data_IF_063758466176
#
_entry.id   IF_063758466176
#
_cell.length_a   1.000
_cell.length_b   1.000
_cell.length_c   1.000
_cell.angle_alpha   90.00
_cell.angle_beta   90.00
_cell.angle_gamma   90.00
#
_symmetry.space_group_name_H-M   'P 1'
#
loop_
_entity.id
_entity.type
_entity.pdbx_description
1 polymer ?
#
# COMPACT_ATOMS: atom_id res chain seq x y z
N UNK A 1 -8.97 -22.91 -11.09
CA UNK A 1 -7.91 -21.79 -11.49
C UNK A 1 -7.52 -21.39 -10.41
N UNK A 2 -5.88 -21.34 -10.52
CA UNK A 2 -4.92 -20.44 -9.07
C UNK A 2 -5.79 -19.10 -9.68
N UNK A 3 -5.90 -18.06 -8.12
CA UNK A 3 -6.31 -17.18 -7.49
C UNK A 3 -4.60 -16.38 -8.02
N UNK A 4 -5.44 -14.59 -8.58
CA UNK A 4 -4.66 -13.91 -8.94
C UNK A 4 -3.74 -13.43 -7.50
N UNK A 5 -2.68 -12.92 -7.46
CA UNK A 5 -2.77 -12.22 -6.41
C UNK A 5 -3.28 -10.92 -6.55
N UNK A 6 -3.21 -10.62 -5.03
CA UNK A 6 -4.09 -9.24 -4.68
C UNK A 6 -3.21 -8.15 -4.17
N UNK A 7 -1.96 -7.61 -4.64
CA UNK A 7 -1.19 -6.94 -4.66
C UNK A 7 -0.86 -5.92 -5.91
N UNK A 8 0.31 -4.92 -5.46
CA UNK A 8 0.13 -4.01 -6.14
C UNK A 8 0.53 -4.23 -7.98
N UNK A 9 0.33 -3.99 -8.52
CA UNK A 9 1.23 -4.99 -10.07
C UNK A 9 0.68 -6.08 -10.23
N UNK A 10 -0.33 -6.82 -9.60
CA UNK A 10 0.12 -8.17 -9.85
C UNK A 10 1.17 -8.82 -9.90
N UNK A 11 2.30 -8.56 -9.16
CA UNK A 11 3.59 -9.31 -8.54
C UNK A 11 3.19 -10.72 -8.22
N UNK A 12 4.03 -11.46 -8.89
CA UNK A 12 4.71 -12.70 -7.97
C UNK A 12 5.06 -12.74 -6.88
N UNK A 13 5.12 -13.84 -6.54
CA UNK A 13 5.98 -14.22 -4.66
C UNK A 13 6.81 -13.52 -4.36
N UNK A 14 7.68 -13.90 -5.31
CA UNK A 14 9.43 -13.35 -5.45
C UNK A 14 9.40 -11.78 -5.35
N UNK A 15 8.66 -11.17 -6.30
CA UNK A 15 8.74 -9.74 -6.58
C UNK A 15 7.64 -8.91 -5.18
N UNK A 16 7.08 -10.05 -4.76
CA UNK A 16 5.81 -8.75 -3.84
C UNK A 16 6.49 -9.16 -1.91
N UNK A 17 7.45 -10.55 -2.03
CA UNK A 17 7.48 -11.01 -0.93
C UNK A 17 8.65 -9.53 0.64
N UNK A 18 7.82 -9.53 1.46
CA UNK A 18 8.05 -8.10 2.52
C UNK A 18 9.59 -8.07 2.96
N UNK A 19 10.18 -8.97 3.12
CA UNK A 19 11.47 -9.15 3.60
C UNK A 19 12.18 -9.03 2.06
N UNK A 20 12.45 -9.66 0.46
CA UNK A 20 13.19 -9.16 0.11
C UNK A 20 12.49 -7.78 -0.67
N UNK A 21 11.29 -6.92 -0.79
CA UNK A 21 11.14 -5.76 -1.42
C UNK A 21 11.77 -4.53 -0.59
N UNK A 22 11.85 -3.84 -1.29
CA UNK A 22 12.72 -2.42 -0.91
C UNK A 22 11.33 -1.58 -0.47
N UNK A 23 10.12 -1.50 -1.31
CA UNK A 23 9.02 -0.88 -1.36
C UNK A 23 7.81 -1.63 -0.39
N UNK A 24 7.17 -0.84 0.47
CA UNK A 24 6.03 -1.49 0.66
C UNK A 24 4.84 -0.17 0.85
N UNK A 25 3.73 -0.55 -0.03
CA UNK A 25 2.49 -0.19 0.16
C UNK A 25 1.55 -0.30 1.46
N UNK A 26 1.10 0.73 2.32
CA UNK A 26 0.10 0.33 3.57
C UNK A 26 -1.07 1.19 2.83
N UNK A 27 -2.02 0.75 2.83
CA UNK A 27 -3.39 0.68 2.56
C UNK A 27 -3.86 1.45 4.11
N UNK A 28 -4.16 2.99 3.74
CA UNK A 28 -4.62 3.68 4.98
C UNK A 28 -6.31 3.85 4.39
N UNK A 29 -7.66 2.76 4.84
CA UNK A 29 -8.65 3.37 4.80
C UNK A 29 -9.59 4.41 5.19
N UNK A 30 -8.72 5.27 5.64
CA UNK A 30 -9.38 6.25 6.83
C UNK A 30 -10.21 7.39 6.19
N UNK A 31 -11.48 7.33 6.63
CA UNK A 31 -12.04 8.71 6.22
C UNK A 31 -13.02 9.31 7.56
N UNK A 32 -12.05 9.60 8.68
CA UNK A 32 -13.01 10.53 9.93
C UNK A 32 -13.30 11.79 9.55
N UNK A 33 -12.34 12.33 8.87
CA UNK A 33 -12.67 13.96 8.81
C UNK A 33 -13.18 14.65 7.35
N UNK A 34 -13.59 14.01 6.83
CA UNK A 34 -14.13 14.18 5.02
C UNK A 34 -15.89 14.36 5.78
N UNK A 35 -16.34 15.93 5.34
CA UNK A 35 -17.58 16.11 5.31
C UNK A 35 -18.55 16.52 4.37
N UNK A 36 -18.11 17.04 3.07
CA UNK A 36 -18.46 16.91 2.15
C UNK A 36 -18.44 15.82 1.43
N UNK A 37 -17.89 14.83 1.05
CA UNK A 37 -18.10 13.74 0.30
C UNK A 37 -17.68 12.70 1.09
N UNK A 38 -18.08 11.53 0.94
CA UNK A 38 -17.64 10.06 1.17
C UNK A 38 -16.71 9.38 -0.02
N UNK A 39 -16.24 8.32 0.56
CA UNK A 39 -15.46 7.57 -0.45
C UNK A 39 -13.94 7.74 -0.25
N UNK A 40 -13.17 7.75 0.23
CA UNK A 40 -11.80 8.13 0.72
C UNK A 40 -11.27 7.18 1.12
N UNK A 41 -11.76 6.28 1.99
CA UNK A 41 -11.99 4.83 2.77
C UNK A 41 -11.64 4.13 1.57
N UNK A 42 -12.49 3.96 0.33
CA UNK A 42 -12.17 3.25 -0.78
C UNK A 42 -11.16 3.61 -1.94
N UNK A 43 -10.15 4.64 -1.61
CA UNK A 43 -9.20 4.96 -2.37
C UNK A 43 -8.36 3.68 -2.85
N UNK A 44 -7.71 3.36 -1.33
CA UNK A 44 -6.39 2.54 -0.94
C UNK A 44 -6.76 1.06 -2.08
N UNK A 45 -8.03 0.16 -1.97
CA UNK A 45 -8.77 -0.58 -2.58
C UNK A 45 -8.91 -0.38 -4.11
N UNK A 46 -9.31 0.72 -4.47
CA UNK A 46 -9.29 1.22 -6.04
C UNK A 46 -8.00 1.46 -6.40
N UNK A 47 -6.82 1.90 -5.82
CA UNK A 47 -5.44 2.19 -6.21
C UNK A 47 -4.93 0.75 -6.41
N UNK A 48 -5.22 0.13 -5.86
CA UNK A 48 -4.84 -1.64 -5.85
C UNK A 48 -4.97 -2.24 -7.23
N UNK A 49 -6.44 -2.20 -6.96
CA UNK A 49 -7.15 -2.82 -8.32
C UNK A 49 -7.00 -1.72 -9.85
N UNK A 50 -6.45 -0.39 -9.61
CA UNK A 50 -5.90 0.04 -10.82
C UNK A 50 -4.66 -0.33 -11.43
N UNK A 51 -4.11 -0.77 -10.33
CA UNK A 51 -2.71 -1.12 -10.24
C UNK A 51 -2.06 -1.97 -10.94
N UNK A 52 -3.19 -3.33 -11.03
CA UNK A 52 -3.19 -4.60 -11.34
C UNK A 52 -3.39 -4.54 -13.01
N UNK A 53 -3.73 -3.32 -13.90
CA UNK A 53 -3.93 -3.21 -15.07
C UNK A 53 -2.92 -2.05 -15.67
N UNK A 54 -2.02 -2.22 -15.27
CA UNK A 54 -0.79 -1.13 -15.38
C UNK A 54 0.07 -2.08 -15.80
N UNK A 55 0.92 -1.15 -16.77
CA UNK A 55 2.24 -1.89 -17.43
C UNK A 55 3.48 -1.81 -16.31
N UNK A 56 4.15 -3.07 -16.33
CA UNK A 56 5.09 -2.70 -15.10
C UNK A 56 6.52 -1.75 -15.41
N UNK A 57 6.20 -1.93 -16.85
CA UNK A 57 7.89 -1.02 -17.69
C UNK A 57 6.87 0.20 -17.69
N UNK A 58 7.90 1.55 -17.38
CA UNK A 58 7.94 2.57 -17.12
C UNK A 58 9.07 3.48 -18.65
N UNK A 59 7.92 3.77 -19.74
CA UNK A 59 9.05 4.48 -21.09
C UNK A 59 9.69 5.59 -20.77
N UNK A 60 9.33 6.26 -19.74
CA UNK A 60 9.66 7.66 -19.69
C UNK A 60 11.37 7.37 -18.40
N UNK A 61 10.87 6.54 -18.17
CA UNK A 61 12.34 5.91 -16.83
C UNK A 61 12.95 5.30 -17.55
N UNK A 62 12.95 4.36 -18.64
CA UNK A 62 13.20 3.08 -19.03
C UNK A 62 13.75 1.93 -18.60
N UNK A 63 12.98 1.89 -17.69
CA UNK A 63 12.97 1.02 -16.49
C UNK A 63 11.42 0.08 -15.83
N UNK A 64 11.92 -0.94 -14.92
CA UNK A 64 10.90 -1.61 -14.40
C UNK A 64 10.96 -1.19 -12.81
N UNK A 65 10.32 -0.51 -12.42
CA UNK A 65 10.53 0.17 -11.18
C UNK A 65 9.97 -1.22 -10.14
N UNK A 66 9.11 -1.59 -10.44
CA UNK A 66 8.56 -3.32 -9.64
C UNK A 66 10.01 -4.04 -9.47
N UNK A 67 10.87 -3.88 -9.86
CA UNK A 67 11.95 -4.94 -10.35
C UNK A 67 12.97 -4.39 -8.68
N UNK A 68 12.42 -3.34 -8.06
CA UNK A 68 12.93 -2.88 -6.60
C UNK A 68 12.31 -3.79 -5.72
N UNK A 69 11.08 -4.74 -6.05
CA UNK A 69 10.69 -5.37 -4.95
C UNK A 69 9.05 -4.36 -4.22
N UNK A 70 8.02 -4.76 -4.31
CA UNK A 70 7.07 -4.05 -3.99
C UNK A 70 5.77 -5.37 -2.99
N UNK A 71 6.08 -4.92 -1.87
CA UNK A 71 4.96 -5.58 -0.63
C UNK A 71 4.32 -4.68 -0.29
N UNK A 72 2.64 -5.04 -0.62
CA UNK A 72 1.49 -4.94 -0.11
C UNK A 72 1.57 -5.26 1.30
N UNK A 73 1.06 -4.65 2.10
CA UNK A 73 1.01 -4.75 3.29
C UNK A 73 -0.45 -4.86 3.62
N UNK A 74 -1.20 -5.63 4.86
CA UNK A 74 -2.55 -5.44 4.77
C UNK A 74 -2.97 -3.67 5.27
N UNK A 75 -4.49 -3.77 4.77
CA UNK A 75 -5.24 -2.45 5.22
C UNK A 75 -4.81 -2.33 6.83
N UNK A 76 -4.21 -1.52 6.95
CA UNK A 76 -4.71 -0.47 8.18
C UNK A 76 -5.89 0.21 9.03
N UNK A 77 -6.35 0.06 9.80
CA UNK A 77 -7.33 0.96 10.22
C UNK A 77 -6.98 0.89 11.94
N UNK A 78 -6.88 2.62 12.22
CA UNK A 78 -6.62 2.33 13.42
C UNK A 78 -8.13 2.17 14.36
N UNK A 79 -8.17 1.72 15.75
CA UNK A 79 -9.02 1.32 16.52
C UNK A 79 -9.24 2.91 18.04
N UNK A 80 -8.99 3.54 17.86
CA UNK A 80 -8.83 4.79 18.89
C UNK A 80 -9.80 5.40 18.49
N UNK A 81 -11.11 5.74 19.06
CA UNK A 81 -12.01 6.90 18.43
C UNK A 81 -11.31 7.79 18.44
N UNK A 82 -10.62 9.06 19.53
CA UNK A 82 -9.73 10.28 19.08
C UNK A 82 -9.11 10.21 17.88
N UNK A 83 -9.04 11.28 17.19
CA UNK A 83 -8.23 11.43 16.21
C UNK A 83 -6.64 11.82 16.10
N UNK A 84 -6.14 12.36 17.63
CA UNK A 84 -5.03 11.98 17.33
C UNK A 84 -4.26 11.04 18.21
N UNK A 85 -5.10 9.83 18.56
CA UNK A 85 -4.59 8.88 19.03
C UNK A 85 -4.58 7.57 18.15
N UNK A 86 -5.92 8.11 17.02
CA UNK A 86 -5.86 7.54 15.53
C UNK A 86 -4.76 7.61 15.00
N UNK A 87 -4.20 9.10 14.65
CA UNK A 87 -3.08 9.62 13.96
C UNK A 87 -2.06 9.20 14.47
N UNK A 88 -1.31 8.56 15.61
CA UNK A 88 -0.66 8.16 16.41
C UNK A 88 -0.41 6.62 16.46
N UNK A 89 -1.34 5.91 16.17
CA UNK A 89 -1.52 4.29 15.62
C UNK A 89 -1.17 4.37 14.26
N UNK A 90 -1.72 5.18 13.13
CA UNK A 90 -0.87 5.37 12.15
C UNK A 90 0.39 5.73 11.94
N UNK A 91 0.81 6.64 12.97
CA UNK A 91 2.35 6.56 12.65
C UNK A 91 2.76 5.64 13.11
N UNK A 92 2.25 4.59 14.33
CA UNK A 92 3.09 3.57 14.95
C UNK A 92 3.50 2.53 13.95
N UNK A 93 2.11 2.01 12.98
CA UNK A 93 2.44 1.55 12.52
C UNK A 93 3.28 1.20 11.08
N UNK A 94 3.26 2.77 10.47
CA UNK A 94 4.27 3.28 9.28
C UNK A 94 5.60 2.60 9.62
N UNK A 95 5.75 3.47 11.16
CA UNK A 95 7.39 3.10 11.66
C UNK A 95 7.94 1.85 11.95
N UNK A 96 7.16 1.10 11.73
CA UNK A 96 7.33 -0.53 12.00
C UNK A 96 8.24 -0.87 10.71
N UNK A 97 7.85 -0.17 9.68
CA UNK A 97 7.82 -0.92 8.17
C UNK A 97 9.34 0.45 7.71
N UNK A 98 9.11 1.52 8.13
CA UNK A 98 10.45 2.24 7.81
C UNK A 98 11.96 1.98 9.10
N UNK A 99 11.30 1.52 10.06
CA UNK A 99 12.79 0.73 10.69
C UNK A 99 13.23 -0.02 10.20
N UNK A 100 12.49 -1.46 9.36
CA UNK A 100 12.91 -2.37 9.13
C UNK A 100 13.14 -1.91 7.61
N UNK A 101 13.37 -0.52 7.29
CA UNK A 101 14.11 -0.50 5.87
C UNK A 101 13.57 0.09 4.47
N UNK A 102 11.87 -0.14 4.52
CA UNK A 102 11.11 -0.18 4.10
C UNK A 102 10.87 1.05 3.52
N UNK A 103 10.80 1.25 1.73
CA UNK A 103 10.33 2.62 1.47
C UNK A 103 9.38 2.67 1.44
N UNK A 104 8.34 3.22 2.47
CA UNK A 104 6.90 2.93 2.90
C UNK A 104 6.55 4.03 1.71
N UNK A 105 4.82 3.84 1.98
CA UNK A 105 4.10 4.76 1.10
C UNK A 105 3.08 4.49 0.92
#
# INVERSE_FOLDING_TARGET
MPSLPNNFGLLDDESSAYDTSRVAVLPVPFERSTSYGKGTANGPAAILRASQAMELYDEELDAEPSAQGIATLPAFLPEAFDMAEAMAEIQAEAKIHMERGKFLV
#
